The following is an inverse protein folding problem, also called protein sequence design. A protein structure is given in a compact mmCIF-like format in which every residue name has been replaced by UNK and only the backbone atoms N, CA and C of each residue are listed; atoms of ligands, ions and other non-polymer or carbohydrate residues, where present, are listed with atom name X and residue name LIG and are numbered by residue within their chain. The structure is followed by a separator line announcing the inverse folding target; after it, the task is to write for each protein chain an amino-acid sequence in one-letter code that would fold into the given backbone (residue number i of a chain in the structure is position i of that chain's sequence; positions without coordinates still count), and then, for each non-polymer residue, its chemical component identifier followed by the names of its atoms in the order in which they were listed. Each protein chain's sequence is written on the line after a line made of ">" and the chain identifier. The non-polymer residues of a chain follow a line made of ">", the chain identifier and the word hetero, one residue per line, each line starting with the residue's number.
data_IF_424469757387
#
_entry.id   IF_424469757387
#
_cell.length_a   1.000
_cell.length_b   1.000
_cell.length_c   1.000
_cell.angle_alpha   90.00
_cell.angle_beta   90.00
_cell.angle_gamma   90.00
#
_symmetry.space_group_name_H-M   'P 1'
#
loop_
_entity.id
_entity.type
_entity.pdbx_description
1 polymer ?
#
# COMPACT_ATOMS: atom_id res chain seq x y z
N UNK A 1 -40.33 -2.60 2.18
CA UNK A 1 -39.21 -1.47 1.54
C UNK A 1 -38.38 -2.70 1.12
N UNK A 2 -37.69 -2.04 0.08
CA UNK A 2 -36.97 -2.31 -1.15
C UNK A 2 -35.52 -3.14 0.01
N UNK A 3 -34.78 -4.04 -0.72
CA UNK A 3 -33.40 -4.48 0.17
C UNK A 3 -32.63 -3.44 -0.16
N UNK A 4 -32.52 -2.77 -1.10
CA UNK A 4 -31.67 -1.46 -1.48
C UNK A 4 -32.09 -0.72 -0.76
N UNK A 5 -32.93 0.11 -0.02
CA UNK A 5 -33.25 1.12 0.44
C UNK A 5 -33.08 0.57 1.83
N UNK A 6 -33.02 -0.48 2.35
CA UNK A 6 -32.80 -0.79 3.82
C UNK A 6 -30.80 -0.37 3.96
N UNK A 7 -30.07 -1.18 2.80
CA UNK A 7 -28.87 -0.86 2.97
C UNK A 7 -28.21 0.29 2.70
N UNK A 8 -28.76 1.50 2.13
CA UNK A 8 -28.67 2.72 1.53
C UNK A 8 -28.57 3.44 3.51
N UNK A 9 -29.56 3.30 3.76
CA UNK A 9 -30.25 3.41 5.34
C UNK A 9 -28.90 2.83 6.25
N UNK A 10 -28.75 2.05 6.66
CA UNK A 10 -27.77 1.14 6.67
C UNK A 10 -26.14 1.77 6.90
N UNK A 11 -26.22 2.47 5.89
CA UNK A 11 -24.69 3.05 5.22
C UNK A 11 -24.40 4.44 5.13
N UNK A 12 -25.99 4.94 5.58
CA UNK A 12 -25.95 6.27 5.53
C UNK A 12 -26.30 7.14 4.31
N UNK A 13 -26.07 6.59 3.40
CA UNK A 13 -25.86 7.20 1.85
C UNK A 13 -27.31 6.77 0.69
N UNK A 14 -27.08 7.58 -0.13
CA UNK A 14 -28.28 7.72 -1.38
C UNK A 14 -28.33 6.28 -1.74
N UNK A 15 -29.86 5.94 -2.07
CA UNK A 15 -30.09 5.08 -3.27
C UNK A 15 -29.04 4.54 -4.16
N UNK A 16 -28.91 6.24 -4.96
CA UNK A 16 -28.26 6.49 -6.38
C UNK A 16 -26.53 5.96 -5.48
N UNK A 17 -26.23 6.77 -4.76
CA UNK A 17 -24.58 6.36 -4.53
C UNK A 17 -24.59 5.13 -3.99
N UNK A 18 -25.70 4.38 -3.61
CA UNK A 18 -24.99 2.84 -3.25
C UNK A 18 -25.03 2.26 -4.79
N UNK A 19 -26.13 2.01 -5.48
CA UNK A 19 -26.29 1.65 -6.76
C UNK A 19 -24.61 2.01 -7.95
N UNK A 20 -24.23 2.92 -7.51
CA UNK A 20 -23.21 3.38 -7.96
C UNK A 20 -21.74 2.53 -7.98
N UNK A 21 -21.80 2.27 -6.69
CA UNK A 21 -20.56 1.96 -5.43
C UNK A 21 -20.79 0.24 -6.50
N UNK A 22 -22.42 -0.17 -6.37
CA UNK A 22 -22.17 -1.58 -6.68
C UNK A 22 -21.91 -2.03 -8.00
N UNK A 23 -22.38 -0.73 -9.11
CA UNK A 23 -22.06 -0.91 -10.36
C UNK A 23 -20.24 -0.62 -10.38
N UNK A 24 -19.80 0.33 -9.78
CA UNK A 24 -18.10 0.38 -9.72
C UNK A 24 -17.69 -0.91 -9.08
N UNK A 25 -17.82 -1.74 -7.97
CA UNK A 25 -17.47 -2.83 -7.69
C UNK A 25 -17.50 -3.75 -8.63
N UNK A 26 -18.65 -3.99 -9.20
CA UNK A 26 -18.95 -5.03 -10.31
C UNK A 26 -18.04 -5.15 -11.69
N UNK A 27 -17.57 -3.65 -12.35
CA UNK A 27 -16.66 -3.03 -13.16
C UNK A 27 -15.35 -3.25 -12.68
N UNK A 28 -15.07 -3.80 -11.50
CA UNK A 28 -13.34 -3.56 -10.84
C UNK A 28 -12.69 -2.54 -10.88
N UNK A 29 -13.76 -1.32 -10.72
CA UNK A 29 -13.47 0.12 -11.05
C UNK A 29 -12.74 0.38 -9.51
N UNK A 30 -13.49 0.32 -8.94
CA UNK A 30 -13.08 0.49 -6.94
C UNK A 30 -11.64 -0.96 -6.80
N UNK A 31 -10.32 -0.61 -6.57
CA UNK A 31 -9.34 -0.81 -6.04
C UNK A 31 -9.59 -0.32 -4.80
N UNK A 32 -9.59 -1.37 -3.90
CA UNK A 32 -9.31 -1.38 -2.38
C UNK A 32 -8.08 -1.08 -2.13
N UNK A 33 -7.81 -0.34 -1.36
CA UNK A 33 -6.60 0.34 -1.34
C UNK A 33 -5.97 -0.39 -0.15
N UNK A 34 -5.11 -1.87 -0.55
CA UNK A 34 -4.45 -2.37 0.77
C UNK A 34 -3.26 -1.76 1.29
N UNK A 35 -3.86 -1.77 2.48
CA UNK A 35 -2.46 -1.43 3.41
C UNK A 35 -1.55 -2.81 3.86
N UNK A 36 -0.51 -2.62 3.67
CA UNK A 36 0.90 -3.14 3.69
C UNK A 36 1.30 -2.98 4.32
N UNK A 37 1.13 -3.73 6.03
CA UNK A 37 1.73 -3.05 7.42
C UNK A 37 3.21 -4.37 7.90
N UNK A 38 2.91 -5.15 7.06
CA UNK A 38 4.17 -6.65 7.44
C UNK A 38 5.16 -5.94 7.46
N UNK A 39 6.21 -4.90 7.04
CA UNK A 39 7.08 -4.91 7.59
C UNK A 39 6.96 -3.74 8.17
N UNK A 40 5.84 -3.32 8.77
CA UNK A 40 5.73 -1.73 9.61
C UNK A 40 7.06 -1.75 10.77
N UNK A 41 6.98 -2.86 11.13
CA UNK A 41 7.95 -3.83 12.18
C UNK A 41 9.56 -3.63 12.01
N UNK A 42 9.62 -3.26 10.66
CA UNK A 42 11.06 -3.06 10.54
C UNK A 42 11.79 -1.66 10.39
N UNK A 43 10.34 -0.33 10.40
CA UNK A 43 10.96 0.48 10.15
C UNK A 43 11.39 0.88 11.73
N UNK A 44 12.59 1.81 11.65
CA UNK A 44 13.20 2.23 13.17
C UNK A 44 13.42 1.62 14.21
N UNK A 45 13.77 0.38 13.60
CA UNK A 45 14.33 -0.87 14.83
C UNK A 45 15.91 -1.07 14.77
N UNK A 46 16.72 0.03 13.82
CA UNK A 46 18.22 -0.30 13.90
C UNK A 46 18.89 0.78 15.17
N UNK A 47 19.62 0.00 15.61
CA UNK A 47 20.53 0.59 16.45
C UNK A 47 21.98 1.35 15.63
N UNK A 48 22.57 1.94 15.93
CA UNK A 48 23.66 2.78 15.31
C UNK A 48 24.46 1.78 15.11
N UNK A 49 25.04 0.64 15.87
CA UNK A 49 25.85 -0.19 15.31
C UNK A 49 25.51 -1.00 14.06
N UNK A 50 24.09 -1.31 13.84
CA UNK A 50 23.60 -2.07 12.78
C UNK A 50 23.92 -1.35 11.52
N UNK A 51 23.40 0.10 11.67
CA UNK A 51 23.53 0.94 10.37
C UNK A 51 24.62 1.14 10.19
N UNK A 52 25.97 1.26 10.94
CA UNK A 52 27.39 1.17 10.94
C UNK A 52 27.73 0.06 10.04
N UNK A 53 27.48 -1.14 10.55
CA UNK A 53 27.60 -2.34 9.84
C UNK A 53 26.92 -2.67 8.37
N UNK A 54 26.32 -2.50 8.22
CA UNK A 54 25.36 -1.94 6.98
C UNK A 54 26.06 -1.52 5.94
N UNK A 55 26.50 -0.30 6.63
CA UNK A 55 27.15 1.21 5.59
C UNK A 55 28.33 0.48 5.09
N UNK A 56 29.23 -0.25 6.29
CA UNK A 56 30.53 -1.11 5.69
C UNK A 56 30.42 -1.82 4.72
N UNK A 57 29.32 -3.14 4.87
CA UNK A 57 29.41 -3.88 3.76
C UNK A 57 28.89 -3.82 2.76
N UNK A 58 28.36 -2.12 2.44
CA UNK A 58 27.43 -2.21 1.42
C UNK A 58 28.59 -0.86 0.65
N UNK A 59 29.44 -0.39 1.20
CA UNK A 59 30.40 0.28 0.44
C UNK A 59 31.02 -0.09 -0.38
N UNK A 60 31.03 -1.29 -1.09
CA UNK A 60 31.74 -1.88 -2.27
C UNK A 60 30.80 -2.05 -3.07
N UNK A 61 29.14 -1.78 -2.92
CA UNK A 61 28.52 -0.91 -3.80
C UNK A 61 28.15 0.42 -5.00
N UNK A 62 28.76 0.89 -3.64
CA UNK A 62 29.30 2.50 -4.17
C UNK A 62 29.75 2.81 -4.91
N UNK A 63 31.15 1.82 -5.40
CA UNK A 63 32.18 1.99 -6.07
C UNK A 63 31.61 1.57 -7.76
N UNK A 64 31.55 2.71 -8.56
CA UNK A 64 31.33 2.46 -10.01
C UNK A 64 32.41 2.17 -10.68
N UNK A 65 32.59 0.82 -10.94
CA UNK A 65 33.83 0.26 -11.63
C UNK A 65 33.51 0.94 -12.95
N UNK A 66 34.58 1.38 -13.72
CA UNK A 66 34.60 1.95 -14.52
C UNK A 66 35.30 1.02 -16.04
N UNK A 67 36.09 0.14 -15.43
CA UNK A 67 35.51 -0.98 -16.55
C UNK A 67 34.32 -1.50 -17.40
N UNK A 68 33.54 -1.54 -16.94
CA UNK A 68 32.12 -1.91 -16.82
C UNK A 68 31.36 -1.07 -17.43
N UNK A 69 31.66 0.58 -17.64
CA UNK A 69 30.91 1.86 -18.18
C UNK A 69 31.67 2.09 -19.57
N UNK A 70 32.53 1.76 -20.41
CA UNK A 70 33.46 1.46 -21.68
C UNK A 70 32.51 0.85 -22.28
#
# INVERSE_FOLDING_TARGET
>A
MSELKKQAKQLHISVNTLVLKIVERGLGLVREKVSHNDLDHLAGTWSKAEEKEFFQSTQSFEQIDQELWQ
#
